data_IF_442241858353
#
_entry.id   IF_442241858353
#
_cell.length_a   1.000
_cell.length_b   1.000
_cell.length_c   1.000
_cell.angle_alpha   90.00
_cell.angle_beta   90.00
_cell.angle_gamma   90.00
#
_symmetry.space_group_name_H-M   'P 1'
#
loop_
_entity.id
_entity.type
_entity.pdbx_description
1 polymer ?
#
# COMPACT_ATOMS: atom_id res chain seq x y z
N UNK A 1 41.74 81.51 23.05
CA UNK A 1 43.22 81.78 23.47
C UNK A 1 42.90 80.59 22.54
N UNK A 2 43.88 80.35 21.04
CA UNK A 2 44.90 79.21 20.91
C UNK A 2 44.20 78.32 19.83
N UNK A 3 44.49 78.21 18.57
CA UNK A 3 45.50 78.59 17.86
C UNK A 3 45.34 77.64 16.36
N UNK A 4 45.96 78.77 15.50
CA UNK A 4 46.35 78.10 14.11
C UNK A 4 46.90 76.30 14.38
N UNK A 5 46.77 76.02 13.09
CA UNK A 5 47.74 75.67 12.76
C UNK A 5 47.86 74.58 11.50
N UNK A 6 48.44 74.67 10.22
CA UNK A 6 49.36 74.18 9.25
C UNK A 6 47.83 73.00 7.84
N UNK A 7 47.99 73.57 6.52
CA UNK A 7 48.26 73.36 5.74
C UNK A 7 49.01 72.19 5.17
N UNK A 8 48.55 71.98 3.84
CA UNK A 8 49.56 71.57 2.79
C UNK A 8 48.80 70.38 2.32
N UNK A 9 48.12 70.18 0.52
CA UNK A 9 48.83 69.36 -0.54
C UNK A 9 48.19 68.24 -0.53
N UNK A 10 46.93 67.97 -1.70
CA UNK A 10 46.87 67.60 -3.16
C UNK A 10 46.98 66.42 -3.32
N UNK A 11 46.17 66.17 -4.35
CA UNK A 11 46.21 65.55 -5.95
C UNK A 11 44.68 64.92 -6.08
N UNK A 12 44.35 65.64 -7.66
CA UNK A 12 43.48 65.79 -8.18
C UNK A 12 43.95 64.63 -9.05
N UNK A 13 42.57 63.53 -9.39
CA UNK A 13 42.56 62.03 -10.39
C UNK A 13 41.13 62.58 -10.53
N UNK A 14 40.31 62.72 -11.71
CA UNK A 14 40.67 62.89 -12.94
C UNK A 14 39.80 61.59 -13.83
N UNK A 15 38.26 61.75 -13.75
CA UNK A 15 37.81 61.44 -15.45
C UNK A 15 36.41 61.40 -14.63
N UNK A 16 35.77 60.85 -15.85
CA UNK A 16 33.91 61.60 -15.96
C UNK A 16 33.23 60.09 -16.56
N UNK A 17 32.17 59.51 -16.42
CA UNK A 17 31.79 59.05 -17.56
C UNK A 17 29.90 58.97 -17.25
N UNK A 18 29.01 59.12 -18.02
CA UNK A 18 27.70 59.17 -18.07
C UNK A 18 26.32 58.92 -18.07
N UNK A 19 26.27 60.10 -18.44
CA UNK A 19 24.63 59.81 -18.02
C UNK A 19 24.02 58.70 -18.83
N UNK A 20 23.37 57.93 -18.26
CA UNK A 20 22.29 56.74 -18.65
C UNK A 20 20.46 57.23 -18.43
N UNK A 21 19.95 56.99 -19.33
CA UNK A 21 18.56 57.71 -19.37
C UNK A 21 18.05 56.69 -18.60
N UNK A 22 17.01 56.65 -18.02
CA UNK A 22 15.81 55.62 -17.58
C UNK A 22 15.14 54.79 -17.91
N UNK A 23 15.91 53.57 -18.85
CA UNK A 23 15.11 52.97 -19.40
C UNK A 23 13.71 52.38 -18.79
N UNK A 24 12.97 52.60 -19.41
CA UNK A 24 10.97 52.30 -19.05
C UNK A 24 11.56 50.99 -18.56
N UNK A 25 11.49 50.12 -17.22
CA UNK A 25 11.21 48.64 -16.63
C UNK A 25 9.33 48.43 -16.48
N UNK A 26 9.92 48.01 -17.54
CA UNK A 26 8.37 47.07 -18.31
C UNK A 26 8.05 45.95 -17.04
N UNK A 27 7.50 45.86 -15.57
CA UNK A 27 7.32 45.13 -14.75
C UNK A 27 6.17 43.88 -15.33
N UNK A 28 6.52 43.21 -15.87
CA UNK A 28 5.78 41.79 -16.31
C UNK A 28 5.19 41.25 -15.18
N UNK A 29 3.95 41.65 -14.94
CA UNK A 29 3.44 40.64 -13.27
C UNK A 29 3.24 39.29 -13.81
N UNK A 30 4.37 38.89 -13.96
CA UNK A 30 3.42 36.99 -13.84
C UNK A 30 3.37 36.76 -12.85
N UNK A 31 2.05 36.57 -13.04
CA UNK A 31 1.01 35.89 -12.71
C UNK A 31 0.99 34.45 -12.47
N UNK A 32 1.99 34.00 -12.27
CA UNK A 32 2.43 32.71 -12.60
C UNK A 32 1.31 31.81 -11.11
N UNK A 33 -0.14 31.46 -11.13
CA UNK A 33 -1.21 30.70 -10.29
C UNK A 33 -0.27 29.47 -10.26
N UNK A 34 0.95 29.15 -9.86
CA UNK A 34 1.70 27.39 -9.68
C UNK A 34 1.25 27.45 -8.33
N UNK A 35 0.02 26.39 -8.45
CA UNK A 35 0.05 25.69 -7.09
C UNK A 35 1.24 24.67 -6.79
N UNK A 36 1.70 25.48 -6.51
CA UNK A 36 3.38 25.18 -5.55
C UNK A 36 3.12 24.06 -4.63
N UNK A 37 3.57 22.58 -4.65
CA UNK A 37 3.06 21.94 -3.67
C UNK A 37 3.78 22.30 -2.94
N UNK A 38 3.50 21.82 -1.74
CA UNK A 38 4.01 21.93 -0.28
C UNK A 38 4.86 20.75 0.18
N UNK A 39 6.34 20.80 0.17
CA UNK A 39 7.00 19.83 0.81
C UNK A 39 7.26 19.63 2.32
N UNK A 40 6.69 18.82 3.15
CA UNK A 40 6.84 18.82 4.49
C UNK A 40 8.62 17.77 4.67
N UNK A 41 9.18 18.35 5.39
CA UNK A 41 10.45 17.99 5.64
C UNK A 41 10.34 16.38 7.03
N UNK A 42 9.16 16.44 8.10
CA UNK A 42 8.96 15.54 8.99
C UNK A 42 7.79 15.91 9.58
N UNK A 43 7.42 15.03 9.96
CA UNK A 43 6.39 15.12 11.20
C UNK A 43 6.15 16.30 12.21
N UNK A 44 5.29 16.79 12.37
CA UNK A 44 5.04 18.09 13.92
C UNK A 44 5.23 17.25 14.77
N UNK A 45 4.80 17.84 15.72
CA UNK A 45 4.92 17.47 17.10
C UNK A 45 3.78 16.74 17.60
N UNK A 46 2.77 16.81 16.97
CA UNK A 46 1.32 16.50 17.25
C UNK A 46 1.21 15.27 15.88
N UNK A 47 1.67 14.69 15.04
CA UNK A 47 1.77 14.04 13.80
C UNK A 47 2.57 12.89 14.53
N UNK A 48 2.01 11.10 14.45
CA UNK A 48 2.11 10.66 14.05
C UNK A 48 2.39 9.86 12.99
N UNK A 49 3.69 9.37 12.26
CA UNK A 49 3.79 8.31 11.02
C UNK A 49 2.89 7.22 11.12
N UNK A 50 2.14 7.50 10.16
CA UNK A 50 1.00 5.73 10.53
C UNK A 50 1.85 4.22 10.13
N UNK A 51 3.26 4.61 9.96
CA UNK A 51 4.33 3.16 10.16
C UNK A 51 4.29 3.16 11.57
N UNK A 52 4.33 3.70 12.65
CA UNK A 52 4.45 3.60 13.71
C UNK A 52 3.08 3.33 14.04
N UNK A 53 1.72 3.13 13.96
CA UNK A 53 0.56 2.39 14.37
C UNK A 53 0.48 0.81 13.22
N UNK A 54 0.81 0.88 12.04
CA UNK A 54 1.20 -0.12 11.39
C UNK A 54 1.87 -1.27 11.61
N UNK A 55 2.04 -2.31 11.89
CA UNK A 55 3.16 -3.54 12.07
C UNK A 55 2.81 -3.33 13.68
N UNK A 56 2.31 -2.49 14.76
CA UNK A 56 2.52 -2.08 16.10
C UNK A 56 1.92 -3.47 16.45
N UNK A 57 2.35 -4.01 17.88
CA UNK A 57 1.48 -4.81 18.13
C UNK A 57 0.48 -4.46 19.40
N UNK A 58 -0.60 -4.94 18.92
CA UNK A 58 -1.39 -4.82 19.94
C UNK A 58 -1.61 -5.10 21.47
N UNK A 59 -1.72 -5.07 22.19
CA UNK A 59 -2.14 -5.89 23.93
C UNK A 59 -3.41 -5.14 24.60
N UNK A 60 -3.79 -5.82 25.01
CA UNK A 60 -4.94 -4.98 25.74
C UNK A 60 -4.08 -4.59 27.60
N UNK A 61 -5.14 -4.48 28.12
CA UNK A 61 -4.43 -3.91 29.34
C UNK A 61 -4.01 -4.47 30.25
N UNK A 62 -4.11 -6.18 30.37
CA UNK A 62 -3.41 -7.09 30.57
C UNK A 62 -2.02 -7.09 30.59
N UNK A 63 -1.71 -6.59 29.54
CA UNK A 63 -0.24 -6.88 29.17
C UNK A 63 -0.04 -8.08 28.24
N UNK A 64 -1.32 -8.94 27.71
CA UNK A 64 -1.58 -10.02 26.74
C UNK A 64 -1.52 -9.52 25.39
N UNK A 65 -1.00 -9.92 24.48
CA UNK A 65 -0.39 -9.60 22.99
C UNK A 65 -1.87 -10.49 22.17
N UNK A 66 -2.17 -9.35 21.60
CA UNK A 66 -3.59 -9.75 21.03
C UNK A 66 -3.60 -10.26 19.61
N UNK A 67 -2.55 -9.17 18.75
CA UNK A 67 -2.52 -9.37 17.66
C UNK A 67 -1.23 -8.52 17.31
N UNK A 68 -1.83 -7.82 15.97
CA UNK A 68 -0.93 -6.68 15.28
C UNK A 68 -1.64 -5.84 14.35
N UNK A 69 -1.33 -4.41 14.12
CA UNK A 69 -1.95 -3.60 13.39
C UNK A 69 -1.92 -3.81 11.93
N UNK A 70 -2.66 -4.02 11.49
CA UNK A 70 -2.36 -4.51 9.73
C UNK A 70 -2.71 -3.09 8.81
N UNK A 71 -3.87 -2.05 8.74
CA UNK A 71 -3.79 -1.67 8.11
C UNK A 71 -5.18 -0.28 9.23
N UNK A 72 -5.12 1.02 8.30
CA UNK A 72 -5.41 1.93 9.27
C UNK A 72 -7.35 2.61 8.15
N UNK A 73 -8.21 2.64 8.93
CA UNK A 73 -9.26 3.16 7.45
C UNK A 73 -9.85 4.73 7.92
N UNK A 74 -9.47 5.51 6.63
CA UNK A 74 -9.34 7.00 6.77
C UNK A 74 -11.00 6.90 6.24
N UNK A 75 -10.98 8.35 6.72
CA UNK A 75 -12.26 9.17 6.18
C UNK A 75 -11.92 9.82 4.95
N UNK A 76 -12.67 10.20 3.90
CA UNK A 76 -12.49 11.25 2.84
C UNK A 76 -11.86 12.32 3.13
N UNK A 77 -12.20 12.58 4.52
CA UNK A 77 -11.49 13.97 4.82
C UNK A 77 -9.89 13.72 5.26
N UNK A 78 -9.09 12.72 5.54
CA UNK A 78 -7.82 12.27 5.65
C UNK A 78 -7.75 12.09 6.99
N UNK A 79 -8.94 11.42 8.08
CA UNK A 79 -8.57 11.27 9.36
C UNK A 79 -8.97 10.00 9.48
N UNK A 80 -7.76 9.20 10.34
CA UNK A 80 -8.01 7.94 10.79
C UNK A 80 -9.02 7.80 11.83
N UNK A 81 -10.20 6.56 11.34
CA UNK A 81 -11.38 6.70 11.78
C UNK A 81 -11.10 4.90 12.67
N UNK A 82 -10.32 4.52 12.34
CA UNK A 82 -10.54 2.89 12.37
C UNK A 82 -9.00 2.23 12.78
N UNK A 83 -7.96 1.37 13.42
CA UNK A 83 -7.26 0.46 13.21
C UNK A 83 -7.99 -0.68 12.75
N UNK A 84 -7.15 -1.48 11.68
CA UNK A 84 -7.45 -3.32 11.66
C UNK A 84 -6.86 -3.91 11.71
N UNK A 85 -7.60 -4.10 12.80
CA UNK A 85 -6.12 -5.30 13.36
C UNK A 85 -6.60 -6.99 13.26
N UNK A 86 -5.31 -7.10 13.20
CA UNK A 86 -5.23 -8.76 12.98
C UNK A 86 -4.87 -9.46 14.26
N UNK A 87 -6.13 -10.54 14.45
CA UNK A 87 -6.38 -11.17 15.34
C UNK A 87 -6.50 -12.06 15.21
N UNK A 88 -5.22 -13.26 16.40
CA UNK A 88 -4.63 -13.94 16.35
C UNK A 88 -5.07 -15.87 15.26
N UNK A 89 -4.12 -16.50 14.46
CA UNK A 89 -4.92 -17.30 13.96
C UNK A 89 -3.07 -17.76 13.94
N UNK A 90 -2.97 -19.70 14.20
CA UNK A 90 -1.95 -19.77 14.08
C UNK A 90 -1.50 -19.91 12.67
N UNK A 91 -0.19 -19.27 12.51
CA UNK A 91 0.35 -19.55 11.09
C UNK A 91 -0.27 -19.39 9.45
N UNK A 92 -0.96 -18.58 9.41
CA UNK A 92 -1.85 -18.12 7.81
C UNK A 92 -2.98 -18.92 7.95
N UNK A 93 -3.72 -19.39 8.41
CA UNK A 93 -4.87 -20.90 8.52
C UNK A 93 -6.00 -20.05 8.86
N UNK A 94 -6.24 -19.18 10.40
CA UNK A 94 -7.05 -18.78 10.81
C UNK A 94 -7.04 -17.61 11.16
N UNK A 95 -6.52 -16.47 10.75
CA UNK A 95 -6.35 -14.46 11.06
C UNK A 95 -7.55 -14.11 10.54
N UNK A 96 -7.84 -13.44 11.69
CA UNK A 96 -8.87 -12.80 11.30
C UNK A 96 -8.96 -10.95 11.65
N UNK A 97 -9.82 -10.50 10.20
CA UNK A 97 -9.41 -8.92 10.54
C UNK A 97 -10.62 -8.15 11.38
N UNK A 98 -10.63 -7.22 12.27
CA UNK A 98 -11.51 -6.50 13.24
C UNK A 98 -10.70 -5.20 13.30
N UNK A 99 -11.84 -4.08 12.55
CA UNK A 99 -12.07 -2.82 12.74
C UNK A 99 -12.13 -2.21 14.36
N UNK A 100 -11.30 -1.93 14.62
CA UNK A 100 -11.55 -0.96 16.03
C UNK A 100 -11.28 0.82 15.91
N UNK A 101 -12.27 0.74 16.79
CA UNK A 101 -12.02 2.92 16.47
C UNK A 101 -10.93 3.55 17.08
N UNK A 102 -9.93 4.77 16.35
CA UNK A 102 -9.07 4.97 16.83
C UNK A 102 -9.34 5.28 18.47
N UNK A 103 -10.03 6.07 18.65
CA UNK A 103 -10.45 6.56 20.10
C UNK A 103 -10.49 5.54 20.84
N UNK A 104 -10.50 4.22 20.85
CA UNK A 104 -10.65 3.17 21.66
C UNK A 104 -9.57 2.61 21.95
N UNK A 105 -8.15 3.39 21.15
CA UNK A 105 -7.06 2.37 21.14
C UNK A 105 -5.85 3.83 21.98
N UNK A 106 -4.96 3.44 22.47
CA UNK A 106 -4.36 4.41 22.87
C UNK A 106 -2.44 3.77 21.94
N UNK A 107 -1.57 4.76 21.67
CA UNK A 107 -0.23 4.49 21.36
C UNK A 107 0.09 4.42 22.36
N UNK A 108 1.21 3.54 22.73
CA UNK A 108 1.96 3.47 23.77
C UNK A 108 3.56 3.70 23.28
N UNK A 109 4.71 4.13 23.53
CA UNK A 109 6.20 4.61 23.84
C UNK A 109 6.42 3.13 24.03
N UNK A 110 7.26 2.08 24.37
CA UNK A 110 8.15 1.28 24.89
C UNK A 110 9.42 1.58 25.16
N UNK A 111 9.87 1.08 26.26
CA UNK A 111 11.63 1.58 26.56
C UNK A 111 12.42 1.32 25.58
N UNK A 112 12.10 0.43 24.73
CA UNK A 112 13.11 -0.10 23.32
C UNK A 112 12.76 0.90 22.65
N UNK A 113 11.84 2.20 22.70
CA UNK A 113 11.67 2.51 21.75
C UNK A 113 10.53 2.67 20.55
N UNK A 114 9.95 1.10 20.47
CA UNK A 114 8.92 0.21 19.75
C UNK A 114 7.70 1.13 20.21
N UNK A 115 6.62 1.03 19.41
CA UNK A 115 5.41 1.63 19.97
C UNK A 115 3.94 0.16 19.64
N UNK A 116 3.44 0.16 20.97
CA UNK A 116 2.70 -0.59 21.19
C UNK A 116 1.50 -0.09 20.87
N UNK A 117 0.07 -0.82 20.55
CA UNK A 117 -1.57 -0.71 20.52
C UNK A 117 -2.15 -1.11 21.35
N UNK A 118 -2.58 -0.07 23.03
CA UNK A 118 -3.01 -0.71 24.04
C UNK A 118 -4.85 -0.33 23.47
N UNK A 119 -5.51 -1.80 23.22
CA UNK A 119 -7.35 -1.86 23.52
C UNK A 119 -7.54 -1.97 24.98
N UNK A 120 -8.30 -1.67 25.09
CA UNK A 120 -9.88 -1.96 26.68
C UNK A 120 -10.42 -3.23 25.92
N UNK A 121 -10.28 -4.10 25.76
CA UNK A 121 -10.68 -5.41 25.18
C UNK A 121 -9.80 -6.70 25.50
N UNK A 122 -10.98 -7.71 25.21
CA UNK A 122 -9.95 -9.15 25.52
C UNK A 122 -9.80 -10.12 23.73
N UNK A 123 -9.13 -10.78 23.78
CA UNK A 123 -8.53 -11.51 22.85
C UNK A 123 -9.62 -12.34 22.39
N UNK A 124 -10.62 -13.05 23.21
CA UNK A 124 -11.77 -13.44 22.45
C UNK A 124 -12.89 -12.59 22.42
N UNK A 125 -13.10 -11.16 22.95
CA UNK A 125 -14.26 -10.49 22.44
C UNK A 125 -13.81 -9.97 20.63
N UNK A 126 -12.21 -9.61 20.69
CA UNK A 126 -12.17 -9.50 19.48
C UNK A 126 -12.09 -10.49 17.88
N UNK A 127 -12.49 -11.85 18.87
CA UNK A 127 -11.99 -13.02 17.78
C UNK A 127 -13.71 -13.55 17.54
N UNK A 128 -15.15 -13.08 18.48
CA UNK A 128 -15.95 -13.16 18.45
C UNK A 128 -16.79 -11.98 17.57
N UNK A 129 -16.23 -10.42 17.81
CA UNK A 129 -16.40 -9.44 16.65
C UNK A 129 -16.62 -9.75 15.32
N UNK A 130 -17.17 -8.55 14.98
CA UNK A 130 -17.64 -8.92 12.91
C UNK A 130 -16.66 -9.19 12.74
N UNK A 131 -16.55 -9.64 11.60
CA UNK A 131 -15.02 -9.77 10.40
C UNK A 131 -15.06 -8.48 9.63
N UNK A 132 -13.83 -7.57 9.42
CA UNK A 132 -14.03 -6.63 8.92
C UNK A 132 -13.72 -6.75 7.62
N UNK A 133 -14.79 -6.83 6.70
CA UNK A 133 -14.41 -6.91 5.02
C UNK A 133 -14.14 -5.51 4.52
N UNK A 134 -13.35 -5.31 3.92
CA UNK A 134 -13.12 -4.25 2.66
C UNK A 134 -13.77 -4.60 1.30
N UNK A 135 -14.82 -3.78 1.58
CA UNK A 135 -15.78 -4.05 0.04
C UNK A 135 -15.19 -3.81 -0.82
N UNK A 136 -15.21 -4.60 -1.63
CA UNK A 136 -14.38 -5.17 -2.92
C UNK A 136 -13.03 -6.47 -2.86
N UNK A 137 -12.39 -6.06 -1.59
CA UNK A 137 -11.29 -7.20 -1.94
C UNK A 137 -11.85 -8.72 -0.87
N UNK A 138 -11.46 -9.28 -2.49
CA UNK A 138 -12.11 -10.96 -2.43
C UNK A 138 -10.90 -11.07 -0.96
N UNK A 139 -10.81 -11.87 0.08
CA UNK A 139 -10.17 -12.49 0.89
C UNK A 139 -9.23 -13.71 0.07
N UNK A 140 -7.76 -13.90 0.81
CA UNK A 140 -7.33 -15.10 -0.37
C UNK A 140 -8.24 -16.51 0.27
N UNK A 141 -9.02 -16.29 1.16
CA UNK A 141 -9.88 -17.68 0.95
C UNK A 141 -11.50 -18.03 0.13
N UNK A 142 -11.74 -16.64 -0.09
CA UNK A 142 -12.97 -16.34 -0.90
C UNK A 142 -12.10 -16.72 -2.35
N UNK A 143 -10.92 -16.02 -2.76
CA UNK A 143 -10.32 -16.45 -3.87
C UNK A 143 -9.85 -18.12 -4.42
N UNK A 144 -9.15 -18.64 -3.70
CA UNK A 144 -9.07 -20.03 -3.23
C UNK A 144 -10.26 -21.00 -3.22
N UNK A 145 -11.41 -20.54 -2.84
CA UNK A 145 -12.64 -21.32 -2.99
C UNK A 145 -12.85 -21.18 -4.03
N UNK A 146 -13.50 -19.65 -4.98
CA UNK A 146 -13.50 -19.53 -6.17
C UNK A 146 -12.46 -20.33 -7.22
N UNK A 147 -11.77 -20.13 -7.30
CA UNK A 147 -10.26 -21.14 -8.19
C UNK A 147 -10.41 -22.37 -8.30
N UNK A 148 -10.79 -23.42 -6.72
CA UNK A 148 -11.15 -24.14 -6.11
C UNK A 148 -11.81 -25.04 -7.18
N UNK A 149 -13.22 -24.31 -7.30
CA UNK A 149 -14.84 -24.39 -8.14
C UNK A 149 -13.80 -25.00 -9.33
N UNK A 150 -13.29 -23.25 -10.00
CA UNK A 150 -12.86 -23.67 -11.57
C UNK A 150 -12.61 -24.51 -11.97
N UNK A 151 -11.01 -25.01 -10.66
CA UNK A 151 -10.37 -26.07 -11.11
C UNK A 151 -11.29 -27.41 -11.38
N UNK A 152 -12.19 -27.22 -10.28
CA UNK A 152 -12.88 -28.80 -10.30
C UNK A 152 -13.78 -29.14 -11.31
N UNK A 153 -14.47 -28.35 -11.84
CA UNK A 153 -15.24 -28.24 -13.23
C UNK A 153 -14.31 -28.94 -14.41
N UNK A 154 -13.16 -27.65 -14.43
CA UNK A 154 -12.18 -27.90 -15.87
C UNK A 154 -12.06 -29.24 -15.74
N UNK A 155 -11.62 -30.08 -14.34
CA UNK A 155 -11.10 -31.74 -14.30
C UNK A 155 -11.89 -32.24 -15.09
N UNK A 156 -13.23 -32.36 -14.07
CA UNK A 156 -14.74 -32.87 -14.68
C UNK A 156 -15.19 -32.92 -16.23
N UNK A 157 -14.85 -31.73 -16.70
CA UNK A 157 -15.33 -31.38 -18.44
C UNK A 157 -13.73 -31.97 -18.84
N UNK A 158 -12.51 -31.96 -18.89
CA UNK A 158 -11.97 -32.82 -19.95
C UNK A 158 -11.85 -34.28 -19.52
N UNK A 159 -12.17 -34.89 -18.16
CA UNK A 159 -12.43 -36.29 -17.83
C UNK A 159 -13.46 -36.72 -18.85
N UNK A 160 -14.89 -35.85 -18.93
CA UNK A 160 -15.62 -36.29 -19.44
C UNK A 160 -15.23 -36.25 -20.85
N UNK A 161 -14.56 -35.50 -22.11
CA UNK A 161 -13.92 -35.30 -22.79
C UNK A 161 -13.20 -36.42 -23.26
N UNK A 162 -12.41 -36.65 -22.07
CA UNK A 162 -11.63 -37.94 -22.28
C UNK A 162 -12.03 -39.34 -22.70
N UNK A 163 -13.58 -39.72 -21.86
CA UNK A 163 -13.71 -40.80 -21.82
C UNK A 163 -14.56 -40.62 -23.42
N UNK A 164 -15.34 -39.49 -23.45
CA UNK A 164 -15.92 -39.53 -25.18
C UNK A 164 -14.79 -39.98 -26.10
N UNK A 165 -13.51 -39.27 -26.09
CA UNK A 165 -12.92 -39.81 -27.18
C UNK A 165 -11.73 -40.47 -27.05
N UNK A 166 -12.08 -42.02 -25.57
CA UNK A 166 -11.70 -42.76 -25.98
C UNK A 166 -12.78 -43.98 -26.55
N UNK A 167 -14.18 -43.76 -26.10
CA UNK A 167 -15.30 -44.74 -26.89
C UNK A 167 -14.67 -44.05 -28.10
N UNK A 168 -15.10 -42.86 -28.73
CA UNK A 168 -14.70 -42.89 -30.07
C UNK A 168 -13.99 -43.67 -31.10
N UNK A 169 -12.79 -43.63 -29.67
CA UNK A 169 -11.42 -43.96 -30.62
C UNK A 169 -11.19 -45.44 -30.62
N UNK A 170 -11.83 -46.17 -29.41
CA UNK A 170 -12.40 -47.54 -29.75
C UNK A 170 -13.47 -48.00 -30.55
N UNK A 171 -14.22 -47.22 -30.87
CA UNK A 171 -15.29 -47.63 -31.99
C UNK A 171 -14.86 -47.73 -33.65
N UNK A 172 -13.56 -46.54 -33.62
CA UNK A 172 -13.09 -46.49 -35.08
C UNK A 172 -12.15 -47.77 -35.03
N UNK A 173 -11.69 -48.11 -33.99
CA UNK A 173 -11.01 -49.51 -34.27
C UNK A 173 -11.11 -50.68 -34.12
N UNK A 174 -12.72 -50.65 -33.88
CA UNK A 174 -13.21 -52.21 -33.64
C UNK A 174 -14.00 -52.36 -35.41
N UNK A 175 -14.18 -51.29 -36.14
CA UNK A 175 -14.91 -50.35 -37.50
C UNK A 175 -14.20 -51.24 -38.55
N UNK A 176 -12.22 -51.54 -38.80
CA UNK A 176 -11.57 -52.07 -39.64
C UNK A 176 -11.32 -53.44 -39.31
N UNK A 177 -11.23 -54.22 -39.06
CA UNK A 177 -10.90 -55.81 -38.82
C UNK A 177 -11.05 -56.48 -39.91
N UNK A 178 -11.34 -56.40 -40.95
CA UNK A 178 -11.78 -57.54 -42.13
C UNK A 178 -11.91 -56.41 -43.49
N UNK A 179 -10.03 -56.60 -43.63
CA UNK A 179 -9.87 -56.76 -45.45
C UNK A 179 -7.83 -56.41 -45.31
N UNK A 180 -7.18 -57.64 -45.21
CA UNK A 180 -6.54 -58.14 -45.46
C UNK A 180 -5.84 -58.20 -46.63
N UNK A 181 -5.26 -57.22 -47.31
CA UNK A 181 -4.62 -57.28 -48.80
C UNK A 181 -3.77 -59.07 -48.57
N UNK A 182 -4.03 -59.57 -49.92
CA UNK A 182 -3.35 -60.87 -49.60
C UNK A 182 -2.14 -60.37 -50.06
N UNK A 183 -0.90 -61.38 -50.32
CA UNK A 183 0.46 -61.21 -50.56
C UNK A 183 0.27 -61.33 -51.87
N UNK A 184 0.83 -60.37 -52.82
CA UNK A 184 0.93 -60.62 -53.81
C UNK A 184 2.49 -61.35 -54.50
N UNK A 185 2.24 -62.45 -55.26
CA UNK A 185 2.92 -63.78 -55.56
C UNK A 185 3.71 -63.16 -56.55
N UNK A 186 5.14 -64.00 -56.94
CA UNK A 186 5.90 -63.70 -58.06
C UNK A 186 5.25 -63.60 -59.43
N UNK A 187 6.32 -62.46 -60.12
CA UNK A 187 6.93 -63.46 -61.18
C UNK A 187 8.27 -62.67 -61.43
#
# INVERSE_FOLDING_TARGET
MRGFLLTASAIVALSPAFFAAPAMTQTATDTANSSTLEFISGPSADEVRASRWIGAPVKNNADEKIGDVNDLVLSPSGQVQALVLGVGGFVGLAEKYVAVKLADTELRKEKDGSHIVIVDTTKEALQAAPEFKVAGEKTMRDRLDEASKAVKSGYETVKEKAKEGYEKAKEAMQGDGSKQPAPAEKQ
#
